data_IF_149026280674
#
_entry.id   IF_149026280674
#
_cell.length_a   1.000
_cell.length_b   1.000
_cell.length_c   1.000
_cell.angle_alpha   90.00
_cell.angle_beta   90.00
_cell.angle_gamma   90.00
#
_symmetry.space_group_name_H-M   'P 1'
#
loop_
_entity.id
_entity.type
_entity.pdbx_description
1 polymer ?
#
# COMPACT_ATOMS: atom_id res chain seq x y z
N UNK A 1 4.94 -8.17 10.81
CA UNK A 1 5.66 -8.49 9.21
C UNK A 1 4.10 -8.51 8.37
N UNK A 2 4.15 -7.53 7.48
CA UNK A 2 3.01 -7.31 6.70
C UNK A 2 3.61 -7.29 5.60
N UNK A 3 3.07 -8.13 4.50
CA UNK A 3 3.03 -7.89 3.38
C UNK A 3 2.10 -7.32 2.31
N UNK A 4 3.08 -6.09 1.48
CA UNK A 4 2.29 -5.17 1.10
C UNK A 4 2.30 -5.90 -0.66
N UNK A 5 1.49 -5.21 -1.56
CA UNK A 5 1.44 -5.49 -3.42
C UNK A 5 0.64 -4.33 -3.77
N UNK A 6 0.59 -3.78 -5.02
CA UNK A 6 -0.67 -3.26 -5.38
C UNK A 6 -1.24 -4.31 -6.58
N UNK A 7 -2.44 -4.44 -6.77
CA UNK A 7 -3.81 -5.00 -7.64
C UNK A 7 -3.73 -4.57 -9.15
N UNK A 8 -3.01 -4.51 -9.97
CA UNK A 8 -3.07 -3.64 -11.44
C UNK A 8 -3.66 -4.63 -12.36
N UNK A 9 -5.43 -4.43 -13.11
CA UNK A 9 -5.74 -5.10 -14.16
C UNK A 9 -5.49 -6.30 -13.82
N UNK A 10 -5.82 -6.72 -12.38
CA UNK A 10 -5.92 -8.16 -12.12
C UNK A 10 -4.32 -9.05 -11.72
N UNK A 11 -3.11 -8.25 -11.59
CA UNK A 11 -1.98 -8.77 -11.29
C UNK A 11 -1.95 -8.41 -10.34
N UNK A 12 -0.78 -9.10 -9.51
CA UNK A 12 -0.56 -9.03 -8.12
C UNK A 12 1.19 -8.18 -8.32
N UNK A 13 1.72 -7.07 -8.05
CA UNK A 13 2.77 -6.80 -7.96
C UNK A 13 3.55 -6.53 -6.91
N UNK A 14 4.00 -7.36 -5.99
CA UNK A 14 5.08 -7.29 -4.58
C UNK A 14 5.38 -5.56 -4.63
N UNK A 15 5.50 -4.71 -3.80
CA UNK A 15 5.70 -3.99 -3.12
C UNK A 15 6.72 -3.98 -1.76
N UNK A 16 6.64 -5.64 -0.64
CA UNK A 16 7.72 -4.80 -0.02
C UNK A 16 6.84 -5.13 1.40
N UNK A 17 7.84 -5.76 2.69
CA UNK A 17 7.49 -6.05 3.73
C UNK A 17 7.49 -5.33 4.49
N UNK A 18 6.90 -5.19 5.40
CA UNK A 18 6.72 -3.78 6.24
C UNK A 18 6.16 -4.16 7.80
N UNK A 19 6.82 -3.63 9.36
CA UNK A 19 6.78 -4.55 10.39
C UNK A 19 6.08 -3.16 10.93
N UNK A 20 5.53 -2.19 10.78
CA UNK A 20 4.51 -1.77 11.35
C UNK A 20 3.29 -1.31 10.72
N UNK A 21 2.23 -1.47 11.31
CA UNK A 21 0.20 -0.94 10.93
C UNK A 21 1.06 0.15 10.92
N UNK A 22 1.00 1.35 11.96
CA UNK A 22 0.76 2.51 12.37
C UNK A 22 1.69 3.53 10.71
N UNK A 23 2.79 2.95 11.12
CA UNK A 23 3.26 4.23 9.77
C UNK A 23 3.37 3.46 8.15
N UNK A 24 2.57 2.31 8.07
CA UNK A 24 2.76 1.55 6.78
C UNK A 24 1.86 2.64 5.92
N UNK A 25 0.88 3.22 5.87
CA UNK A 25 0.66 3.72 4.85
C UNK A 25 1.58 5.16 4.56
N UNK A 26 2.27 6.34 5.77
CA UNK A 26 3.65 6.53 5.22
C UNK A 26 4.57 5.85 4.52
N UNK A 27 4.91 4.73 4.68
CA UNK A 27 6.06 4.26 4.24
C UNK A 27 5.49 3.26 2.96
N UNK A 28 4.43 3.11 2.52
CA UNK A 28 4.11 2.92 1.56
C UNK A 28 3.92 4.31 0.20
N UNK A 29 3.47 4.85 0.83
CA UNK A 29 3.18 6.41 -0.09
C UNK A 29 4.82 6.81 -0.18
N UNK A 30 5.35 6.98 0.30
CA UNK A 30 6.85 7.20 0.38
C UNK A 30 7.58 6.55 -0.87
N UNK A 31 7.31 5.10 -0.85
CA UNK A 31 8.09 4.01 -1.69
C UNK A 31 7.35 4.56 -3.41
N UNK A 32 6.07 4.69 -3.58
CA UNK A 32 5.21 4.96 -4.38
C UNK A 32 6.01 6.20 -4.64
N UNK A 33 6.16 7.07 -4.26
CA UNK A 33 6.65 8.52 -4.77
C UNK A 33 8.30 8.28 -5.08
N UNK A 34 9.00 8.01 -4.58
CA UNK A 34 10.11 7.48 -4.96
C UNK A 34 10.31 6.21 -6.10
N UNK A 35 8.88 6.01 -6.11
CA UNK A 35 9.42 4.67 -7.65
C UNK A 35 8.35 5.35 -8.62
N UNK A 36 7.99 6.57 -8.80
CA UNK A 36 6.99 7.20 -9.34
C UNK A 36 5.57 6.46 -9.81
N UNK A 37 5.24 5.58 -8.61
CA UNK A 37 4.00 5.09 -9.20
C UNK A 37 2.60 5.55 -8.04
N UNK A 38 2.74 6.69 -7.80
CA UNK A 38 1.98 7.32 -7.05
C UNK A 38 0.39 6.94 -7.44
N UNK A 39 0.17 6.60 -9.37
CA UNK A 39 -1.15 6.22 -9.44
C UNK A 39 -1.07 5.01 -9.40
N UNK A 40 -0.63 3.87 -8.56
CA UNK A 40 -0.95 2.97 -7.64
C UNK A 40 -1.40 3.32 -6.46
N UNK A 41 -1.51 4.29 -5.58
CA UNK A 41 -2.11 4.31 -4.22
C UNK A 41 -3.38 3.83 -4.32
N UNK A 42 -4.72 4.03 -5.00
CA UNK A 42 -6.08 3.50 -4.97
C UNK A 42 -6.15 2.17 -5.25
N UNK A 43 -4.73 1.26 -5.39
CA UNK A 43 -5.11 -0.26 -5.42
C UNK A 43 -3.36 -0.77 -5.12
N UNK A 44 -3.73 -0.32 -3.79
CA UNK A 44 -2.81 -0.89 -2.40
C UNK A 44 -3.33 -1.85 -1.47
N UNK A 45 -2.77 -2.99 -1.64
CA UNK A 45 -3.08 -4.00 -0.22
C UNK A 45 -2.10 -4.50 0.36
N UNK A 46 -2.87 -4.99 1.52
CA UNK A 46 -1.38 -5.84 2.33
C UNK A 46 -1.89 -7.18 2.88
N UNK A 47 -1.56 -8.03 3.21
CA UNK A 47 -1.82 -9.17 3.83
C UNK A 47 -1.05 -9.10 5.51
N UNK A 48 -2.05 -9.56 6.26
CA UNK A 48 -1.92 -9.24 7.85
C UNK A 48 -2.37 -11.00 7.98
N UNK A 49 -1.65 -12.06 9.00
CA UNK A 49 -2.46 -13.30 9.91
C UNK A 49 -3.38 -13.71 8.49
N UNK A 50 -2.73 -13.67 7.06
CA UNK A 50 -3.72 -14.67 6.35
C UNK A 50 -5.21 -13.92 5.82
N UNK A 51 -5.52 -12.76 6.49
CA UNK A 51 -6.40 -11.84 5.52
C UNK A 51 -5.72 -10.81 4.95
N UNK A 52 -6.62 -10.41 3.95
CA UNK A 52 -6.15 -9.72 2.97
C UNK A 52 -6.76 -8.08 3.20
N UNK A 53 -6.36 -7.48 3.35
CA UNK A 53 -6.93 -5.56 3.44
C UNK A 53 -6.43 -4.55 2.66
N UNK A 54 -7.33 -3.92 1.99
CA UNK A 54 -6.99 -2.55 1.24
C UNK A 54 -6.24 -1.53 1.64
N UNK A 55 -5.35 -0.82 1.53
CA UNK A 55 -4.56 0.05 1.87
C UNK A 55 -5.21 0.99 1.72
N UNK A 56 -5.88 2.31 2.25
CA UNK A 56 -6.51 3.29 2.46
C UNK A 56 -5.38 4.55 2.26
N UNK A 57 -4.56 4.66 1.10
CA UNK A 57 -3.78 5.58 0.40
C UNK A 57 -4.46 7.17 0.53
N UNK A 58 -5.15 7.52 2.06
CA UNK A 58 -5.61 8.62 1.30
C UNK A 58 -4.85 10.01 0.90
N UNK A 59 -5.50 11.37 0.33
CA UNK A 59 -5.30 12.05 0.54
C UNK A 59 -6.23 12.72 1.62
N UNK A 60 -5.03 13.65 2.07
CA UNK A 60 -6.55 14.09 3.30
C UNK A 60 -7.45 15.01 3.22
N UNK A 61 -8.25 15.45 2.10
CA UNK A 61 -9.28 16.36 2.42
C UNK A 61 -9.81 15.70 3.36
N UNK A 62 -9.46 16.95 4.77
CA UNK A 62 -10.63 16.47 5.35
C UNK A 62 -10.98 18.78 5.51
N UNK A 63 -12.30 17.94 4.93
CA UNK A 63 -13.39 19.10 5.00
C UNK A 63 -13.73 19.56 5.81
#
# INVERSE_FOLDING_TARGET
MIMVYAKIRGDKYFIGTFNDLEVLHLDVLGFLDSSERLSWKDSIYFLMNGEEYKLILGDRNYD
#
